data_IF_389957951025
#
_entry.id   IF_389957951025
#
_cell.length_a   1.000
_cell.length_b   1.000
_cell.length_c   1.000
_cell.angle_alpha   90.00
_cell.angle_beta   90.00
_cell.angle_gamma   90.00
#
_symmetry.space_group_name_H-M   'P 1'
#
loop_
_entity.id
_entity.type
_entity.pdbx_description
1 polymer ?
#
# COMPACT_ATOMS: atom_id res chain seq x y z
N UNK A 1 38.86 26.64 -26.44
CA UNK A 1 38.47 26.10 -27.86
C UNK A 1 37.33 25.71 -27.63
N UNK A 2 36.14 26.50 -27.69
CA UNK A 2 34.90 25.60 -27.60
C UNK A 2 34.11 25.18 -29.18
N UNK A 3 33.78 23.76 -28.92
CA UNK A 3 33.72 23.16 -30.39
C UNK A 3 31.95 24.19 -30.79
N UNK A 4 31.75 23.68 -31.75
CA UNK A 4 30.41 24.50 -32.28
C UNK A 4 29.07 23.18 -32.27
N UNK A 5 28.18 24.17 -31.16
CA UNK A 5 27.13 22.98 -30.55
C UNK A 5 26.29 21.76 -31.68
N UNK A 6 26.49 22.17 -33.31
CA UNK A 6 26.56 20.79 -33.74
C UNK A 6 27.88 19.84 -33.70
N UNK A 7 28.57 19.83 -33.48
CA UNK A 7 29.93 19.33 -33.01
C UNK A 7 29.90 18.76 -31.67
N UNK A 8 29.68 19.53 -30.84
CA UNK A 8 29.28 18.91 -29.34
C UNK A 8 27.88 18.20 -29.30
N UNK A 9 27.21 18.17 -30.11
CA UNK A 9 26.39 17.50 -30.43
C UNK A 9 26.18 16.33 -30.77
N UNK A 10 26.71 16.18 -31.97
CA UNK A 10 27.54 14.52 -32.86
C UNK A 10 28.39 14.08 -32.19
N UNK A 11 29.58 14.45 -31.45
CA UNK A 11 29.94 13.50 -30.46
C UNK A 11 29.36 13.26 -29.36
N UNK A 12 28.44 14.05 -28.56
CA UNK A 12 27.43 13.15 -27.88
C UNK A 12 26.66 11.80 -28.09
N UNK A 13 26.24 12.56 -29.26
CA UNK A 13 25.29 11.00 -29.87
C UNK A 13 26.19 10.15 -30.13
N UNK A 14 27.10 10.13 -30.50
CA UNK A 14 28.16 9.25 -30.85
C UNK A 14 28.72 8.41 -29.97
N UNK A 15 29.32 9.38 -28.90
CA UNK A 15 29.56 8.76 -27.52
C UNK A 15 28.42 7.67 -26.99
N UNK A 16 26.83 8.23 -26.64
CA UNK A 16 25.91 7.27 -26.32
C UNK A 16 25.64 6.34 -27.86
N UNK A 17 25.93 6.67 -28.67
CA UNK A 17 25.52 5.19 -29.67
C UNK A 17 26.77 3.90 -29.14
N UNK A 18 27.74 4.26 -28.99
CA UNK A 18 28.91 3.40 -28.02
C UNK A 18 28.47 2.96 -26.67
N UNK A 19 28.25 3.52 -26.08
CA UNK A 19 27.48 2.94 -24.68
C UNK A 19 26.00 1.88 -25.18
N UNK A 20 25.05 2.24 -26.07
CA UNK A 20 24.27 1.78 -26.61
C UNK A 20 24.77 0.09 -26.95
N UNK A 21 26.20 0.07 -27.78
CA UNK A 21 26.28 -1.02 -27.83
C UNK A 21 27.05 -1.51 -27.33
N UNK A 22 28.10 -1.41 -26.11
CA UNK A 22 28.67 -2.05 -25.21
C UNK A 22 27.30 -2.38 -23.79
N UNK A 23 26.28 -1.85 -23.90
CA UNK A 23 24.88 -2.25 -22.96
C UNK A 23 24.70 -3.41 -23.41
N UNK A 24 23.71 -3.59 -25.02
CA UNK A 24 23.54 -4.15 -25.44
C UNK A 24 24.06 -5.59 -25.34
N UNK A 25 25.25 -5.29 -25.39
CA UNK A 25 26.32 -6.59 -24.99
C UNK A 25 26.16 -7.50 -23.43
N UNK A 26 25.82 -5.96 -22.43
CA UNK A 26 25.92 -6.64 -21.50
C UNK A 26 24.76 -6.98 -21.22
N UNK A 27 24.35 -7.92 -20.17
CA UNK A 27 23.40 -8.83 -19.38
C UNK A 27 22.69 -7.70 -18.80
N UNK A 28 22.60 -6.31 -18.78
CA UNK A 28 22.24 -5.10 -18.00
C UNK A 28 20.83 -4.56 -17.97
N UNK A 29 19.74 -4.21 -17.15
CA UNK A 29 19.01 -3.40 -17.89
C UNK A 29 19.19 -1.94 -17.87
N UNK A 30 18.86 -1.69 -19.32
CA UNK A 30 19.09 -0.17 -20.16
C UNK A 30 18.08 1.03 -18.74
N UNK A 31 19.65 1.89 -18.20
CA UNK A 31 18.81 2.69 -16.59
C UNK A 31 18.75 4.43 -17.34
N UNK A 32 19.11 4.19 -18.92
CA UNK A 32 18.53 5.38 -19.57
C UNK A 32 17.38 5.66 -19.71
N UNK A 33 16.97 6.91 -19.72
CA UNK A 33 15.93 7.89 -19.64
C UNK A 33 15.42 7.95 -21.18
N UNK A 34 13.59 7.71 -20.68
CA UNK A 34 12.98 8.18 -22.01
C UNK A 34 13.34 9.26 -22.92
N UNK A 35 14.23 10.89 -22.33
CA UNK A 35 14.65 11.55 -23.25
C UNK A 35 16.37 11.37 -23.78
N UNK A 36 16.68 10.45 -23.42
CA UNK A 36 18.28 10.69 -24.05
C UNK A 36 18.33 9.41 -25.14
N UNK A 37 17.35 8.54 -25.41
CA UNK A 37 17.97 7.45 -26.46
C UNK A 37 16.35 7.39 -27.61
N UNK A 38 16.52 7.83 -28.63
CA UNK A 38 15.54 7.29 -29.85
C UNK A 38 14.23 6.18 -29.55
N UNK A 39 15.24 5.01 -28.70
CA UNK A 39 14.34 3.42 -28.65
C UNK A 39 13.28 3.99 -27.23
N UNK A 40 14.23 4.05 -26.64
CA UNK A 40 13.72 4.44 -25.12
C UNK A 40 12.47 5.55 -25.30
N UNK A 41 12.37 6.52 -26.20
CA UNK A 41 11.64 7.80 -26.62
C UNK A 41 10.40 6.90 -27.22
N UNK A 42 10.64 5.66 -28.29
CA UNK A 42 9.70 5.52 -28.74
C UNK A 42 8.91 4.21 -28.18
N UNK A 43 9.77 3.79 -26.96
CA UNK A 43 9.04 2.56 -26.20
C UNK A 43 7.93 3.76 -25.11
N UNK A 44 8.36 5.17 -24.43
CA UNK A 44 7.97 5.74 -23.62
C UNK A 44 6.54 6.06 -24.31
N UNK A 45 6.63 6.80 -25.52
CA UNK A 45 5.16 6.91 -26.51
C UNK A 45 4.61 5.77 -26.20
N UNK A 46 4.89 4.68 -26.93
CA UNK A 46 3.76 3.17 -26.69
C UNK A 46 3.14 2.93 -25.33
N UNK A 47 4.08 3.10 -24.29
CA UNK A 47 3.44 3.13 -22.86
C UNK A 47 2.52 4.20 -22.59
N UNK A 48 2.72 5.41 -22.85
CA UNK A 48 1.87 6.76 -22.71
C UNK A 48 0.57 6.18 -23.25
N UNK A 49 0.84 5.76 -24.73
CA UNK A 49 -0.58 4.73 -26.28
C UNK A 49 -1.13 4.28 -24.72
N UNK A 50 -0.71 3.41 -24.45
CA UNK A 50 -1.55 2.00 -23.54
C UNK A 50 -2.17 2.35 -22.51
N UNK A 51 -1.34 3.62 -21.40
CA UNK A 51 -2.09 4.24 -20.34
C UNK A 51 -2.88 4.54 -20.67
N UNK A 52 -3.33 5.74 -21.73
CA UNK A 52 -4.22 6.44 -21.82
C UNK A 52 -5.71 5.83 -22.48
N UNK A 53 -4.68 4.90 -23.21
CA UNK A 53 -5.68 3.92 -23.77
C UNK A 53 -6.97 3.21 -22.48
N UNK A 54 -5.53 2.75 -21.60
CA UNK A 54 -6.22 2.13 -20.48
C UNK A 54 -7.29 2.79 -19.76
N UNK A 55 -6.86 4.01 -19.08
CA UNK A 55 -7.61 4.78 -18.53
C UNK A 55 -9.03 5.28 -19.77
N UNK A 56 -8.80 5.39 -20.56
CA UNK A 56 -10.46 5.52 -21.28
C UNK A 56 -11.08 4.14 -21.38
N UNK A 57 -10.51 3.44 -21.30
CA UNK A 57 -11.41 1.70 -21.16
C UNK A 57 -11.59 1.45 -20.21
N UNK A 58 -10.92 2.05 -18.49
CA UNK A 58 -11.38 1.11 -17.41
C UNK A 58 -12.19 2.40 -16.53
N UNK A 59 -11.88 3.66 -16.92
CA UNK A 59 -12.42 4.96 -16.04
C UNK A 59 -10.75 5.25 -15.55
N UNK A 60 -10.55 6.60 -15.21
CA UNK A 60 -9.68 7.10 -14.62
C UNK A 60 -9.83 7.23 -12.89
N UNK A 61 -9.48 6.12 -12.36
CA UNK A 61 -9.05 6.18 -10.82
C UNK A 61 -8.77 7.23 -10.36
N UNK A 62 -8.16 8.40 -10.72
CA UNK A 62 -8.15 9.56 -10.21
C UNK A 62 -8.85 10.82 -9.87
N UNK A 63 -9.68 10.29 -10.37
CA UNK A 63 -11.44 10.89 -10.76
C UNK A 63 -12.50 10.05 -10.64
N UNK A 64 -12.50 8.85 -9.95
CA UNK A 64 -13.19 8.16 -9.09
C UNK A 64 -13.81 8.42 -7.62
N UNK A 65 -14.96 8.91 -7.66
CA UNK A 65 -15.44 9.40 -6.14
C UNK A 65 -16.25 7.90 -5.55
N UNK A 66 -15.25 6.38 -5.70
CA UNK A 66 -15.97 5.51 -5.00
C UNK A 66 -15.44 5.45 -3.76
N UNK A 67 -15.96 4.99 -2.74
CA UNK A 67 -16.35 5.02 -1.48
C UNK A 67 -15.12 4.46 -0.71
N UNK A 68 -14.62 3.12 -1.44
CA UNK A 68 -13.56 2.59 -1.24
C UNK A 68 -12.28 3.69 -1.18
N UNK A 69 -11.85 4.44 -2.33
CA UNK A 69 -10.95 5.32 -2.56
C UNK A 69 -11.41 6.55 -1.37
N UNK A 70 -12.27 6.85 -0.77
CA UNK A 70 -12.58 7.56 0.02
C UNK A 70 -11.93 7.12 1.27
N UNK A 71 -12.28 5.96 1.67
CA UNK A 71 -12.09 5.23 2.59
C UNK A 71 -10.01 5.11 3.15
N UNK A 72 -9.51 4.94 1.59
CA UNK A 72 -7.99 5.01 1.78
C UNK A 72 -7.74 6.76 2.01
N UNK A 73 -8.19 7.65 1.61
CA UNK A 73 -8.37 9.01 1.45
C UNK A 73 -8.48 9.31 2.90
N UNK A 74 -8.97 9.33 3.44
CA UNK A 74 -9.92 9.69 5.02
C UNK A 74 -8.90 8.53 5.87
N UNK A 75 -8.05 8.06 5.54
CA UNK A 75 -7.28 6.71 6.54
C UNK A 75 -7.81 6.19 7.19
N UNK A 76 -9.33 5.86 7.06
CA UNK A 76 -10.51 5.25 8.05
C UNK A 76 -10.28 3.40 8.31
N UNK A 77 -9.23 3.20 8.36
CA UNK A 77 -8.89 1.58 8.09
C UNK A 77 -8.94 0.93 9.30
N UNK A 78 -9.29 1.89 10.41
CA UNK A 78 -9.43 1.13 11.86
C UNK A 78 -11.03 0.37 11.82
N UNK A 79 -10.69 -0.90 12.91
CA UNK A 79 -12.07 -1.16 12.75
C UNK A 79 -13.13 -0.31 13.99
N UNK A 80 -14.14 -0.13 13.63
CA UNK A 80 -15.12 0.59 14.46
C UNK A 80 -15.15 0.55 15.91
N UNK A 81 -14.72 -1.14 16.59
CA UNK A 81 -14.64 -1.38 17.93
C UNK A 81 -13.19 -1.49 18.42
N UNK A 82 -12.27 -1.05 17.80
CA UNK A 82 -10.80 -1.02 18.12
C UNK A 82 -10.96 0.59 18.14
N UNK A 83 -11.65 1.42 17.29
CA UNK A 83 -11.76 2.82 17.48
C UNK A 83 -11.77 3.47 18.85
N UNK A 84 -13.41 3.03 19.09
CA UNK A 84 -13.81 3.09 20.17
C UNK A 84 -13.28 2.63 21.69
N UNK A 85 -12.61 1.50 21.51
CA UNK A 85 -11.82 0.47 22.45
C UNK A 85 -10.71 2.05 22.73
N UNK A 86 -10.12 2.15 22.05
CA UNK A 86 -8.87 3.26 22.13
C UNK A 86 -9.78 4.58 22.84
N UNK A 87 -10.40 5.09 21.93
CA UNK A 87 -10.77 6.17 22.64
C UNK A 87 -11.82 6.37 23.78
N UNK A 88 -11.93 5.12 24.58
CA UNK A 88 -12.13 4.67 26.15
C UNK A 88 -11.67 4.53 26.57
N UNK A 89 -10.34 3.91 26.28
CA UNK A 89 -9.12 3.07 26.90
C UNK A 89 -9.19 3.64 28.94
N UNK A 90 -9.26 5.12 28.63
CA UNK A 90 -8.87 5.80 30.04
C UNK A 90 -10.28 5.65 31.15
N UNK A 91 -11.21 5.63 30.63
CA UNK A 91 -12.50 5.57 31.27
C UNK A 91 -12.37 3.90 31.85
N UNK A 92 -12.41 3.06 30.84
CA UNK A 92 -12.11 1.73 31.33
C UNK A 92 -10.98 0.96 32.14
N UNK A 93 -9.74 2.13 31.90
CA UNK A 93 -8.75 2.22 33.09
C UNK A 93 -9.23 2.23 34.49
N UNK A 94 -9.71 3.21 34.29
CA UNK A 94 -10.26 3.99 35.66
C UNK A 94 -11.60 3.20 36.46
N UNK A 95 -12.21 2.51 35.72
CA UNK A 95 -13.27 1.79 36.14
C UNK A 95 -12.82 0.36 36.50
N UNK A 96 -11.74 -0.57 36.26
CA UNK A 96 -10.94 -1.36 36.79
C UNK A 96 -10.13 -1.21 37.90
N UNK A 97 -9.70 0.07 38.23
CA UNK A 97 -8.81 0.39 38.79
C UNK A 97 -10.18 0.46 40.65
N UNK A 98 -11.09 1.57 39.91
CA UNK A 98 -12.02 1.31 41.07
C UNK A 98 -12.60 -0.48 41.96
N UNK A 99 -13.11 -0.76 40.67
CA UNK A 99 -13.55 -2.22 40.76
C UNK A 99 -12.41 -2.92 41.61
N UNK A 100 -10.73 -3.37 41.55
CA UNK A 100 -10.15 -3.63 42.47
C UNK A 100 -10.26 -2.99 44.19
N UNK A 101 -9.76 -1.76 43.99
CA UNK A 101 -9.91 -0.90 45.00
C UNK A 101 -11.19 -1.63 45.89
N UNK A 102 -12.19 -1.28 45.28
CA UNK A 102 -13.45 -1.82 46.17
C UNK A 102 -13.37 -3.47 46.39
N UNK A 103 -13.07 -4.26 45.71
CA UNK A 103 -13.05 -5.32 46.09
C UNK A 103 -11.86 -5.97 47.02
N UNK A 104 -10.63 -5.98 46.80
CA UNK A 104 -9.71 -5.93 47.52
C UNK A 104 -9.41 -5.16 49.03
N UNK A 105 -9.66 -3.88 48.40
CA UNK A 105 -9.12 -2.85 49.97
C UNK A 105 -10.64 -2.48 50.86
N UNK A 106 -11.87 -2.40 49.83
CA UNK A 106 -12.90 -2.08 51.07
C UNK A 106 -13.84 -3.14 51.90
N UNK A 107 -14.11 -4.07 50.73
CA UNK A 107 -14.73 -5.44 50.81
C UNK A 107 -13.99 -6.65 51.15
N UNK A 108 -13.06 -6.91 50.94
CA UNK A 108 -11.98 -7.84 51.50
C UNK A 108 -12.16 -9.17 51.11
N UNK A 109 -13.33 -9.03 49.75
CA UNK A 109 -13.88 -10.63 49.29
C UNK A 109 -12.88 -11.55 48.51
N UNK A 110 -11.68 -10.63 48.17
CA UNK A 110 -10.51 -11.37 47.50
C UNK A 110 -9.33 -10.99 47.70
N UNK A 111 -8.32 -12.03 48.03
CA UNK A 111 -7.53 -11.70 48.97
C UNK A 111 -6.21 -10.80 47.84
N UNK A 112 -5.16 -9.83 48.38
CA UNK A 112 -3.83 -9.31 47.64
C UNK A 112 -3.31 -9.82 46.47
N UNK A 113 -3.55 -11.05 46.97
CA UNK A 113 -1.95 -12.59 46.24
C UNK A 113 -3.04 -12.98 45.13
N UNK A 114 -3.97 -13.19 45.05
CA UNK A 114 -4.49 -13.63 43.30
C UNK A 114 -4.10 -12.74 42.56
N UNK A 115 -4.50 -13.80 41.51
CA UNK A 115 -3.62 -13.36 40.19
C UNK A 115 -4.86 -12.79 39.56
N UNK A 116 -4.69 -11.08 38.85
CA UNK A 116 -5.11 -10.30 37.97
C UNK A 116 -5.80 -10.65 36.47
N UNK A 117 -6.78 -10.63 36.82
CA UNK A 117 -7.09 -11.18 35.23
C UNK A 117 -6.97 -10.34 34.15
N UNK A 118 -6.56 -10.83 33.13
CA UNK A 118 -6.03 -9.90 31.42
C UNK A 118 -7.15 -9.20 31.14
N UNK A 119 -7.00 -7.93 31.14
CA UNK A 119 -8.23 -6.99 29.90
C UNK A 119 -8.04 -7.81 28.71
N UNK A 120 -9.50 -8.49 28.27
CA UNK A 120 -9.49 -8.95 26.92
C UNK A 120 -10.20 -7.44 25.99
N UNK A 121 -9.59 -6.72 25.63
CA UNK A 121 -9.81 -5.07 24.98
C UNK A 121 -9.08 -5.76 23.26
N UNK A 122 -10.07 -4.79 22.41
CA UNK A 122 -10.14 -5.26 21.30
C UNK A 122 -9.12 -3.90 20.65
N UNK A 123 -7.72 -3.84 20.66
CA UNK A 123 -7.03 -3.80 20.26
C UNK A 123 -6.20 -3.69 18.90
N UNK A 124 -5.29 -3.05 18.63
CA UNK A 124 -4.78 -3.61 16.93
C UNK A 124 -3.89 -4.80 17.06
N UNK A 125 -3.40 -5.38 18.29
CA UNK A 125 -2.69 -6.88 18.12
C UNK A 125 -3.41 -7.62 18.20
N UNK A 126 -4.89 -7.66 18.76
CA UNK A 126 -5.92 -8.68 18.57
C UNK A 126 -6.91 -8.71 17.82
N UNK A 127 -6.45 -9.02 16.32
CA UNK A 127 -7.13 -9.22 15.53
C UNK A 127 -7.93 -10.56 15.67
N UNK A 128 -9.45 -10.49 15.70
CA UNK A 128 -10.20 -11.49 16.16
C UNK A 128 -9.98 -12.39 15.06
N UNK A 129 -9.86 -13.85 15.39
CA UNK A 129 -9.65 -14.74 14.95
C UNK A 129 -10.50 -15.26 13.97
N UNK A 130 -11.02 -14.57 12.63
CA UNK A 130 -11.85 -14.44 12.24
C UNK A 130 -12.62 -16.10 11.88
N UNK A 131 -13.80 -15.71 12.51
CA UNK A 131 -14.75 -16.96 12.28
C UNK A 131 -15.20 -17.11 11.31
N UNK A 132 -14.27 -17.16 9.76
CA UNK A 132 -14.66 -17.01 8.86
C UNK A 132 -13.87 -18.13 8.12
N UNK A 133 -14.17 -19.34 7.59
CA UNK A 133 -13.45 -20.28 7.13
C UNK A 133 -12.79 -19.65 5.76
N UNK A 134 -11.22 -19.84 6.00
CA UNK A 134 -10.59 -19.55 5.24
C UNK A 134 -10.68 -19.16 3.82
N UNK A 135 -11.74 -19.96 3.25
CA UNK A 135 -12.58 -19.39 1.69
C UNK A 135 -13.36 -18.91 1.75
N UNK A 136 -14.42 -18.10 3.18
CA UNK A 136 -15.45 -17.32 3.26
C UNK A 136 -14.18 -16.17 3.67
N UNK A 137 -13.49 -16.25 3.77
CA UNK A 137 -12.66 -15.16 3.83
C UNK A 137 -11.75 -14.09 2.48
N UNK A 138 -11.29 -15.64 1.74
CA UNK A 138 -10.64 -15.53 0.48
C UNK A 138 -11.94 -15.19 -0.77
N UNK A 139 -13.12 -15.78 -0.86
CA UNK A 139 -14.33 -15.19 -1.32
C UNK A 139 -14.71 -13.75 -0.66
N UNK A 140 -14.74 -13.01 0.58
CA UNK A 140 -15.12 -11.86 0.73
C UNK A 140 -13.83 -10.92 0.48
N UNK A 141 -12.53 -11.39 0.60
CA UNK A 141 -11.29 -10.47 0.63
C UNK A 141 -11.07 -10.11 -1.29
N UNK A 142 -11.98 -11.25 -2.14
CA UNK A 142 -11.53 -11.25 -3.80
C UNK A 142 -12.85 -9.98 -3.49
N UNK A 143 -14.03 -10.01 -2.65
CA UNK A 143 -15.15 -9.39 -3.54
C UNK A 143 -14.29 -7.72 -3.09
N UNK A 144 -13.99 -7.49 -1.46
CA UNK A 144 -13.70 -6.04 -1.67
C UNK A 144 -12.34 -5.92 -1.93
N UNK A 145 -11.68 -6.88 -2.79
CA UNK A 145 -10.75 -6.51 -3.39
C UNK A 145 -10.32 -6.85 -5.09
N UNK A 146 -11.75 -5.98 -5.35
CA UNK A 146 -11.63 -6.34 -6.61
C UNK A 146 -10.40 -5.02 -7.31
N UNK A 147 -10.48 -4.03 -7.27
CA UNK A 147 -9.84 -3.35 -7.14
C UNK A 147 -8.23 -3.32 -7.01
N UNK A 148 -7.60 -4.68 -5.83
CA UNK A 148 -6.42 -5.54 -6.09
C UNK A 148 -6.56 -6.17 -6.85
N UNK A 149 -7.32 -6.97 -7.00
CA UNK A 149 -7.26 -8.39 -8.11
C UNK A 149 -7.14 -7.33 -9.66
N UNK A 150 -7.83 -6.96 -10.24
CA UNK A 150 -7.56 -6.01 -11.01
C UNK A 150 -6.15 -5.26 -11.12
N UNK A 151 -6.15 -4.51 -10.10
CA UNK A 151 -4.31 -4.15 -10.31
C UNK A 151 -3.13 -5.17 -10.44
N UNK A 152 -3.44 -6.46 -9.64
CA UNK A 152 -2.44 -7.63 -9.68
C UNK A 152 -2.58 -8.23 -11.11
N UNK A 153 -3.78 -8.54 -11.81
CA UNK A 153 -3.71 -8.45 -13.03
C UNK A 153 -3.13 -7.51 -14.09
N UNK A 154 -3.40 -6.53 -13.96
CA UNK A 154 -2.97 -5.22 -14.76
C UNK A 154 -0.98 -5.30 -14.38
N UNK A 155 -0.69 -5.90 -13.44
CA UNK A 155 0.93 -6.37 -13.35
C UNK A 155 1.71 -7.21 -13.64
N UNK A 156 0.49 -8.45 -14.16
CA UNK A 156 0.89 -9.81 -14.66
C UNK A 156 0.66 -9.80 -15.99
N UNK A 157 0.62 -8.47 -16.92
CA UNK A 157 0.16 -8.51 -18.17
C UNK A 157 1.89 -7.34 -18.82
N UNK A 158 2.51 -7.09 -17.72
CA UNK A 158 3.82 -6.72 -18.07
C UNK A 158 5.02 -7.45 -18.49
N UNK A 159 4.67 -8.61 -18.30
CA UNK A 159 6.42 -9.81 -18.49
C UNK A 159 5.76 -10.10 -19.77
N UNK A 160 4.75 -9.63 -20.57
CA UNK A 160 5.12 -9.81 -22.35
C UNK A 160 5.72 -9.29 -23.44
#
# INVERSE_FOLDING_TARGET
MVCDPEIARAVNEFELSQELIKHEQSNGSDVRQHEQVERKQKAFVKQVIAFTATIEKMGNSFLEESEDILVLDTRDIVDPKVANTVRNIEQIGNDKYHEYVRERLGKRTTPLSDPIKQNKLHLFSRQELRSDSNEKRQISSLKQSSLFAKLYVSCQGRDS
#
